data_IF_516500726442
#
_entry.id   IF_516500726442
#
_cell.length_a   1.000
_cell.length_b   1.000
_cell.length_c   1.000
_cell.angle_alpha   90.00
_cell.angle_beta   90.00
_cell.angle_gamma   90.00
#
_symmetry.space_group_name_H-M   'P 1'
#
loop_
_entity.id
_entity.type
_entity.pdbx_description
1 polymer ?
#
# COMPACT_ATOMS: atom_id res chain seq x y z
N UNK A 1 -7.10 -12.20 13.00
CA UNK A 1 -6.53 -10.29 11.75
C UNK A 1 -5.84 -10.50 11.59
N UNK A 2 -5.24 -9.86 10.57
CA UNK A 2 -4.12 -9.88 10.01
C UNK A 2 -4.18 -8.98 9.02
N UNK A 3 -3.19 -8.79 7.86
CA UNK A 3 -2.98 -8.05 6.86
C UNK A 3 -3.68 -8.13 5.44
N UNK A 4 -3.65 -7.02 5.05
CA UNK A 4 -4.11 -7.25 3.67
C UNK A 4 -3.21 -7.34 2.64
N UNK A 5 -1.68 -6.64 2.87
CA UNK A 5 -0.61 -6.73 1.87
C UNK A 5 0.44 -7.22 3.04
N UNK A 6 1.82 -8.30 2.42
CA UNK A 6 3.45 -8.01 2.83
C UNK A 6 4.22 -7.52 1.24
N UNK A 7 4.43 -6.11 1.36
CA UNK A 7 5.08 -6.21 -0.28
C UNK A 7 7.03 -6.40 -0.02
N UNK A 8 7.29 -7.26 -0.86
CA UNK A 8 9.13 -7.15 -1.11
C UNK A 8 9.64 -6.78 -1.87
N UNK A 9 8.84 -5.55 -2.62
CA UNK A 9 9.40 -5.23 -3.96
C UNK A 9 10.64 -4.35 -3.28
N UNK A 10 12.01 -4.53 -4.24
CA UNK A 10 13.32 -4.24 -4.14
C UNK A 10 12.98 -2.72 -4.12
N UNK A 11 14.05 -2.45 -3.21
CA UNK A 11 14.30 -0.43 -3.58
C UNK A 11 14.51 -0.22 -5.39
N UNK A 12 15.19 -0.70 -5.88
CA UNK A 12 15.63 -0.13 -7.63
C UNK A 12 14.33 -0.84 -8.05
N UNK A 13 13.39 -1.56 -7.84
CA UNK A 13 12.07 -1.41 -8.68
C UNK A 13 11.11 -0.05 -7.84
N UNK A 14 10.64 0.89 -8.83
CA UNK A 14 9.99 1.65 -8.51
C UNK A 14 8.46 1.51 -8.18
N UNK A 15 7.54 0.58 -8.94
CA UNK A 15 6.37 0.04 -8.81
C UNK A 15 6.72 -1.71 -8.04
N UNK A 16 5.71 -1.39 -7.00
CA UNK A 16 5.47 -3.03 -6.22
C UNK A 16 3.30 -3.07 -6.20
N UNK A 17 3.08 -2.93 -5.49
CA UNK A 17 1.66 -3.23 -5.38
C UNK A 17 0.47 -2.11 -5.76
N UNK A 18 -0.14 -1.90 -6.69
CA UNK A 18 -1.21 -0.41 -6.82
C UNK A 18 -2.66 -1.66 -6.51
N UNK A 19 -3.50 -0.86 -5.24
CA UNK A 19 -4.96 -0.88 -4.88
C UNK A 19 -5.44 0.40 -5.93
N UNK A 20 -6.27 0.55 -6.99
CA UNK A 20 -6.73 1.60 -7.39
C UNK A 20 -8.53 1.24 -7.51
N UNK A 21 -8.89 1.90 -6.80
CA UNK A 21 -10.33 2.29 -7.17
C UNK A 21 -10.98 0.92 -6.41
N UNK A 22 -10.62 -0.04 -5.81
CA UNK A 22 -11.32 -0.80 -5.10
C UNK A 22 -12.31 -0.76 -3.72
N UNK A 23 -12.40 -1.71 -3.26
CA UNK A 23 -13.15 -1.81 -2.02
C UNK A 23 -12.96 -2.67 -0.80
N UNK A 24 -12.13 -2.53 0.30
CA UNK A 24 -11.93 -3.28 1.16
C UNK A 24 -13.07 -3.34 2.25
N UNK A 25 -13.45 -4.85 2.23
CA UNK A 25 -14.73 -4.94 3.25
C UNK A 25 -14.48 -6.27 3.53
N UNK A 26 -14.87 -6.49 4.97
CA UNK A 26 -14.72 -7.71 5.97
C UNK A 26 -15.45 -7.82 7.00
N UNK A 27 -15.72 -9.17 7.82
CA UNK A 27 -16.63 -9.30 8.60
C UNK A 27 -15.82 -9.05 9.63
N UNK A 28 -14.51 -9.22 9.71
CA UNK A 28 -13.89 -8.90 11.40
C UNK A 28 -14.14 -7.91 11.94
N UNK A 29 -13.81 -7.62 13.38
CA UNK A 29 -14.00 -6.30 14.53
C UNK A 29 -13.49 -5.34 13.86
N UNK A 30 -13.99 -3.99 13.88
CA UNK A 30 -13.32 -2.73 13.63
C UNK A 30 -11.87 -2.63 14.17
N UNK A 31 -11.12 -1.91 13.58
CA UNK A 31 -9.62 -1.58 13.73
C UNK A 31 -8.93 -2.56 14.14
N UNK A 32 -9.04 -4.39 13.43
CA UNK A 32 -8.16 -5.60 13.94
C UNK A 32 -7.33 -5.75 12.46
N UNK A 33 -7.82 -5.07 11.52
CA UNK A 33 -6.69 -5.58 10.41
C UNK A 33 -5.52 -4.34 9.91
N UNK A 34 -4.42 -5.00 9.49
CA UNK A 34 -3.40 -3.95 9.19
C UNK A 34 -3.73 -3.79 7.73
N UNK A 35 -3.66 -2.67 6.53
CA UNK A 35 -3.47 -2.25 5.85
C UNK A 35 -2.36 -3.00 4.92
N UNK A 36 -0.72 -3.22 5.94
CA UNK A 36 0.15 -3.79 5.19
C UNK A 36 1.47 -4.20 6.50
N UNK A 37 2.31 -4.90 6.14
CA UNK A 37 3.88 -4.83 6.42
C UNK A 37 4.53 -5.05 5.56
N UNK A 38 5.97 -4.05 5.68
CA UNK A 38 6.98 -4.87 4.68
C UNK A 38 7.72 -5.89 4.70
N UNK A 39 7.71 -6.90 3.62
CA UNK A 39 8.16 -8.35 3.92
C UNK A 39 9.97 -8.20 3.35
N UNK A 40 11.15 -8.21 4.12
CA UNK A 40 12.39 -8.50 3.69
C UNK A 40 12.29 -10.10 3.06
N UNK A 41 11.49 -10.49 2.45
CA UNK A 41 11.32 -11.76 1.46
C UNK A 41 13.07 -12.26 1.49
N UNK A 42 13.15 -13.84 1.95
CA UNK A 42 14.20 -14.59 1.71
C UNK A 42 15.33 -13.85 2.46
N UNK A 43 15.48 -13.01 3.52
CA UNK A 43 16.11 -12.28 4.12
C UNK A 43 17.11 -10.73 3.34
N UNK A 44 16.35 -10.70 1.93
CA UNK A 44 17.22 -9.08 1.48
C UNK A 44 17.41 -8.04 2.43
N UNK A 45 18.17 -7.45 2.35
CA UNK A 45 18.26 -6.15 2.97
C UNK A 45 18.33 -5.08 2.17
N UNK A 46 17.48 -5.15 0.43
CA UNK A 46 17.39 -4.22 -0.42
C UNK A 46 16.06 -3.92 -0.28
N UNK A 47 15.39 -5.00 0.03
CA UNK A 47 13.80 -4.86 0.00
C UNK A 47 13.22 -3.60 1.12
N UNK A 48 11.95 -3.35 0.36
CA UNK A 48 11.58 -1.96 0.60
C UNK A 48 10.51 -2.00 -0.03
N UNK A 49 9.10 -2.83 0.62
CA UNK A 49 8.01 -3.37 0.04
C UNK A 49 7.48 -1.76 -0.58
N UNK A 50 6.92 -1.86 -1.22
CA UNK A 50 5.81 -0.81 -2.25
C UNK A 50 4.55 -1.43 -2.24
N UNK A 51 3.35 -0.80 -1.57
CA UNK A 51 2.14 -0.62 -2.21
C UNK A 51 1.23 0.80 -1.94
N UNK A 52 0.60 0.71 -2.96
CA UNK A 52 -0.24 1.82 -3.04
C UNK A 52 -1.55 1.76 -3.03
N UNK A 53 -2.38 2.32 -1.82
CA UNK A 53 -3.47 2.55 -2.02
C UNK A 53 -4.64 3.62 -2.47
N UNK A 54 -4.96 3.33 -3.93
CA UNK A 54 -5.50 5.15 -4.23
C UNK A 54 -7.30 4.44 -4.95
N UNK A 55 -7.70 5.68 -4.33
CA UNK A 55 -8.96 6.20 -4.79
C UNK A 55 -9.79 4.74 -4.03
N UNK A 56 -9.71 4.51 -3.16
CA UNK A 56 -10.32 2.97 -2.50
C UNK A 56 -10.87 3.23 -1.70
N UNK A 57 -12.10 2.47 -1.27
CA UNK A 57 -13.07 2.63 -0.60
C UNK A 57 -12.65 1.88 0.73
N UNK A 58 -12.14 2.02 2.07
CA UNK A 58 -11.77 1.62 2.84
C UNK A 58 -12.66 1.14 4.43
N UNK A 59 -12.85 -0.05 4.28
CA UNK A 59 -13.85 -0.59 5.38
C UNK A 59 -13.41 -0.18 7.02
N UNK A 60 -14.12 -0.70 7.80
CA UNK A 60 -13.78 -0.42 9.42
C UNK A 60 -12.98 -1.31 10.23
N UNK A 61 -12.97 -2.28 9.49
CA UNK A 61 -11.79 -3.38 9.98
C UNK A 61 -10.50 -3.12 9.78
N UNK A 62 -10.14 -2.05 9.39
CA UNK A 62 -8.63 -1.32 9.01
C UNK A 62 -8.56 -0.73 10.22
N UNK A 63 -7.28 -0.82 10.97
CA UNK A 63 -6.96 -0.04 12.26
C UNK A 63 -7.00 1.45 11.81
N UNK A 64 -7.73 2.11 12.39
CA UNK A 64 -7.33 3.87 11.79
C UNK A 64 -6.28 4.53 12.61
N UNK A 65 -5.47 4.23 13.73
CA UNK A 65 -4.53 4.71 14.17
C UNK A 65 -2.81 4.12 14.10
N UNK A 66 -3.13 3.31 13.64
CA UNK A 66 -1.56 2.86 13.06
C UNK A 66 -1.85 1.07 11.97
N UNK A 67 -2.32 1.22 10.93
CA UNK A 67 -2.58 0.60 9.98
C UNK A 67 -1.45 -0.18 9.58
N UNK A 68 -0.08 -0.07 9.77
CA UNK A 68 1.02 -0.60 9.54
C UNK A 68 2.00 -1.12 10.42
N UNK A 69 2.36 -2.16 10.11
CA UNK A 69 3.37 -3.16 11.05
C UNK A 69 4.28 -3.27 10.37
N UNK A 70 5.55 -3.51 11.52
CA UNK A 70 6.69 -4.00 11.15
C UNK A 70 6.62 -5.54 10.95
N UNK A 71 7.71 -6.22 10.27
CA UNK A 71 7.85 -7.72 9.90
C UNK A 71 9.58 -7.38 9.59
N UNK A 72 10.07 -8.66 10.62
CA UNK A 72 11.04 -9.11 10.37
C UNK A 72 12.54 -8.10 10.76
N UNK A 73 12.40 -6.89 11.17
CA UNK A 73 13.23 -6.23 12.13
C UNK A 73 13.34 -5.15 10.90
N UNK A 74 12.35 -5.03 9.87
CA UNK A 74 12.29 -4.07 9.16
C UNK A 74 11.31 -3.06 9.25
N UNK A 75 11.12 -1.82 9.84
CA UNK A 75 10.12 -0.81 10.29
C UNK A 75 9.28 -0.39 9.11
N UNK A 76 7.72 -0.35 9.41
CA UNK A 76 7.26 0.24 8.33
C UNK A 76 7.24 1.50 7.82
N UNK A 77 8.20 2.86 8.17
CA UNK A 77 8.40 4.12 7.92
C UNK A 77 9.51 3.67 7.32
N UNK A 78 10.83 2.91 7.11
CA UNK A 78 11.40 2.24 6.04
C UNK A 78 11.24 1.92 4.80
N UNK A 79 9.86 1.66 4.28
CA UNK A 79 9.20 0.92 3.51
C UNK A 79 8.29 2.33 2.97
N UNK A 80 7.76 1.15 1.09
CA UNK A 80 6.91 2.31 0.67
C UNK A 80 5.45 2.00 0.82
N UNK A 81 5.53 2.81 2.01
CA UNK A 81 3.61 2.21 1.98
C UNK A 81 2.67 3.20 2.45
N UNK A 82 1.69 3.56 1.16
CA UNK A 82 1.40 5.11 1.07
C UNK A 82 -0.23 5.16 0.23
N UNK A 83 -0.61 5.87 0.97
CA UNK A 83 -2.50 6.32 0.46
C UNK A 83 -2.76 7.45 -0.09
N UNK A 84 -3.46 7.35 -0.94
CA UNK A 84 -4.14 8.80 -2.03
C UNK A 84 -5.65 8.69 -2.45
N UNK A 85 -6.22 9.54 -1.55
CA UNK A 85 -7.38 9.63 -1.84
C UNK A 85 -8.63 8.74 -1.46
N UNK A 86 -8.14 7.74 -0.32
CA UNK A 86 -8.75 7.04 0.37
C UNK A 86 -10.83 7.61 0.80
N UNK A 87 -11.50 6.59 1.00
CA UNK A 87 -12.79 7.23 1.80
C UNK A 87 -12.91 5.64 2.45
N UNK A 88 -14.03 5.99 3.16
CA UNK A 88 -14.78 5.25 4.11
C UNK A 88 -14.04 5.18 5.58
N UNK A 89 -14.63 4.51 6.24
CA UNK A 89 -14.57 4.31 8.01
C UNK A 89 -12.83 4.16 7.83
N UNK A 90 -12.20 3.20 7.37
CA UNK A 90 -10.96 2.87 7.96
C UNK A 90 -10.15 3.52 7.02
N UNK A 91 -10.41 4.70 6.41
CA UNK A 91 -9.62 5.70 6.03
C UNK A 91 -9.63 7.24 6.57
N UNK A 92 -8.74 7.33 7.75
CA UNK A 92 -8.17 8.29 8.34
C UNK A 92 -6.64 8.43 7.85
N UNK A 93 -6.28 10.01 7.91
CA UNK A 93 -5.39 10.88 7.89
C UNK A 93 -4.41 10.90 8.99
N UNK A 94 -3.07 10.53 9.51
CA UNK A 94 -2.56 11.20 11.01
C UNK A 94 -1.29 10.61 9.87
N UNK A 95 -0.15 11.14 10.85
CA UNK A 95 1.14 10.92 10.84
C UNK A 95 1.76 9.28 10.51
N UNK A 96 0.92 8.57 10.95
CA UNK A 96 1.25 7.00 10.69
C UNK A 96 0.45 6.52 9.91
N UNK A 97 0.15 7.50 8.58
CA UNK A 97 -1.20 6.84 7.29
C UNK A 97 -0.56 8.04 5.86
N UNK A 98 0.78 7.79 6.04
CA UNK A 98 1.59 8.94 4.92
C UNK A 98 0.73 8.52 3.20
N UNK A 99 0.46 9.95 3.09
CA UNK A 99 -0.53 10.36 2.04
C UNK A 99 0.49 11.06 0.55
N UNK A 100 -0.28 10.33 -0.28
CA UNK A 100 0.85 11.24 -1.67
C UNK A 100 -0.24 12.56 -1.76
N UNK A 101 0.56 13.51 -2.57
CA UNK A 101 0.30 14.70 -3.20
C UNK A 101 -0.25 14.21 -4.23
N UNK A 102 -1.08 15.34 -5.04
CA UNK A 102 -1.58 14.80 -6.22
C UNK A 102 -0.58 15.12 -7.37
N UNK A 103 0.30 15.65 -7.33
CA UNK A 103 1.71 16.14 -8.11
C UNK A 103 2.18 14.28 -8.07
N UNK A 104 2.89 13.79 -6.76
CA UNK A 104 3.20 12.43 -6.56
C UNK A 104 2.15 11.40 -6.90
N UNK A 105 1.36 11.62 -6.97
CA UNK A 105 -0.50 10.20 -7.21
C UNK A 105 0.20 10.34 -9.19
N UNK A 106 0.23 11.42 -9.62
CA UNK A 106 0.43 11.46 -11.35
C UNK A 106 1.15 10.69 -11.87
N UNK A 107 2.43 10.21 -10.45
CA UNK A 107 3.62 8.69 -11.02
C UNK A 107 3.35 7.59 -10.78
N UNK A 108 1.93 7.53 -10.25
CA UNK A 108 1.60 6.29 -9.53
C UNK A 108 0.19 5.77 -10.82
N UNK A 109 0.07 5.91 -11.61
CA UNK A 109 -1.15 5.52 -12.35
C UNK A 109 -0.91 4.01 -13.08
N UNK A 110 -1.99 3.33 -13.16
CA UNK A 110 -2.35 2.11 -14.06
C UNK A 110 -1.01 1.89 -15.21
N UNK A 111 -1.00 3.01 -16.21
CA UNK A 111 0.27 2.81 -17.09
C UNK A 111 1.55 2.81 -16.74
N UNK A 112 2.10 3.33 -15.77
CA UNK A 112 3.17 3.25 -15.02
C UNK A 112 3.85 2.09 -14.42
N UNK A 113 2.60 1.37 -13.35
CA UNK A 113 3.23 0.03 -13.35
C UNK A 113 3.12 -0.99 -14.26
N UNK A 114 2.10 -1.02 -15.61
CA UNK A 114 2.56 -1.86 -16.18
C UNK A 114 3.05 -1.82 -17.49
N UNK A 115 3.56 -0.79 -17.91
CA UNK A 115 4.29 -0.62 -19.44
C UNK A 115 5.32 -1.12 -19.17
N UNK A 116 6.37 -2.39 -18.33
CA UNK A 116 7.66 -2.98 -18.14
C UNK A 116 8.45 -1.86 -19.33
N UNK A 117 9.61 -2.53 -20.08
CA UNK A 117 9.91 -2.52 -20.93
C UNK A 117 9.55 -2.83 -22.29
N UNK A 118 8.18 -3.44 -22.84
CA UNK A 118 7.89 -3.35 -23.68
C UNK A 118 7.15 -2.64 -23.75
N UNK A 119 6.29 -2.18 -22.90
CA UNK A 119 5.43 -0.98 -23.45
C UNK A 119 3.57 -1.35 -23.41
N UNK A 120 3.36 -2.14 -22.49
CA UNK A 120 1.94 -3.00 -22.08
C UNK A 120 1.35 -2.17 -21.77
N UNK A 121 0.28 -1.71 -22.36
CA UNK A 121 -0.89 -1.05 -22.13
C UNK A 121 -2.27 -1.76 -22.39
N UNK A 122 -2.90 -2.31 -20.70
CA UNK A 122 -4.19 -3.20 -21.04
C UNK A 122 -5.57 -2.51 -21.39
N UNK A 123 -5.23 -0.71 -21.19
CA UNK A 123 -6.84 -0.61 -21.34
C UNK A 123 -6.19 0.18 -22.84
N UNK A 124 -6.06 -0.34 -23.71
CA UNK A 124 -6.06 0.61 -24.78
C UNK A 124 -6.42 -0.72 -26.49
#
# INVERSE_FOLDING_TARGET
>A
NGYIVAPSTEITNPYGMLFYQCTLTSNAPANSVYLGRPWPAGGSTTARGQVLYRETYIGAHIRTAEPWSDMSGLAWEDARLREYQNTGPGATVNANRPQLSSSEAANYEMADYLRGSDGWNPIR
#
